data_IF_526693546759
#
_entry.id   IF_526693546759
#
_cell.length_a   1.000
_cell.length_b   1.000
_cell.length_c   1.000
_cell.angle_alpha   90.00
_cell.angle_beta   90.00
_cell.angle_gamma   90.00
#
_symmetry.space_group_name_H-M   'P 1'
#
loop_
_entity.id
_entity.type
_entity.pdbx_description
1 polymer ?
#
# COMPACT_ATOMS: atom_id res chain seq x y z
N UNK A 1 -9.91 -3.82 20.58
CA UNK A 1 -9.02 -2.60 21.36
C UNK A 1 -8.55 -1.46 20.50
N UNK A 2 -8.19 -0.41 21.15
CA UNK A 2 -8.12 0.47 20.39
C UNK A 2 -9.45 1.00 19.88
N UNK A 3 -8.76 2.04 18.53
CA UNK A 3 -9.65 2.05 17.77
C UNK A 3 -10.38 1.28 16.72
N UNK A 4 -10.09 -0.02 16.99
CA UNK A 4 -10.31 -0.81 15.93
C UNK A 4 -12.14 -0.98 15.82
N UNK A 5 -12.87 -1.21 16.97
CA UNK A 5 -13.91 -0.99 17.10
C UNK A 5 -15.01 0.26 16.51
N UNK A 6 -13.92 1.51 16.01
CA UNK A 6 -14.59 2.50 15.40
C UNK A 6 -14.55 2.48 13.47
N UNK A 7 -13.17 1.90 13.52
CA UNK A 7 -12.65 1.98 12.42
C UNK A 7 -13.13 0.54 11.63
N UNK A 8 -13.81 -0.43 12.13
CA UNK A 8 -14.79 -1.47 11.67
C UNK A 8 -16.04 -0.41 11.44
N UNK A 9 -16.50 0.32 12.28
CA UNK A 9 -18.08 0.38 12.44
C UNK A 9 -18.28 1.17 10.90
N UNK A 10 -17.11 2.78 11.14
CA UNK A 10 -16.94 3.20 9.94
C UNK A 10 -16.63 2.98 8.62
N UNK A 11 -15.91 1.58 8.14
CA UNK A 11 -15.64 0.87 7.16
C UNK A 11 -16.89 0.22 7.05
N UNK A 12 -17.68 -0.52 7.64
CA UNK A 12 -19.05 -1.08 7.11
C UNK A 12 -20.38 -0.13 6.93
N UNK A 13 -20.52 0.81 7.62
CA UNK A 13 -21.14 2.35 7.11
C UNK A 13 -20.86 2.85 5.63
N UNK A 14 -19.61 3.24 5.43
CA UNK A 14 -19.19 3.32 3.95
C UNK A 14 -19.68 2.14 3.41
N UNK A 15 -19.53 0.97 3.78
CA UNK A 15 -19.73 -0.43 2.47
C UNK A 15 -20.94 -0.09 2.41
N UNK A 16 -21.87 0.45 3.08
CA UNK A 16 -23.02 0.24 2.72
C UNK A 16 -24.01 1.52 1.73
N UNK A 17 -22.80 2.28 1.66
CA UNK A 17 -23.22 3.83 0.85
C UNK A 17 -22.48 3.12 -0.58
N UNK A 18 -23.37 3.28 -1.59
CA UNK A 18 -22.58 3.30 -2.86
C UNK A 18 -22.15 4.42 -3.25
N UNK A 19 -20.91 4.59 -3.87
CA UNK A 19 -20.20 5.46 -4.71
C UNK A 19 -20.15 5.62 -5.98
N UNK A 20 -20.13 7.31 -6.89
CA UNK A 20 -19.96 6.84 -8.07
C UNK A 20 -18.51 6.66 -8.57
N UNK A 21 -18.14 6.10 -9.90
CA UNK A 21 -17.22 5.68 -10.69
C UNK A 21 -16.41 7.20 -10.22
N UNK A 22 -15.15 6.81 -9.20
CA UNK A 22 -14.47 8.30 -9.02
C UNK A 22 -12.66 7.40 -8.73
N UNK A 23 -11.60 8.55 -9.07
CA UNK A 23 -10.65 8.11 -8.26
C UNK A 23 -10.18 8.66 -6.72
N UNK A 24 -11.72 9.49 -6.23
CA UNK A 24 -11.81 9.86 -4.77
C UNK A 24 -12.35 8.79 -4.25
N UNK A 25 -11.86 7.46 -4.08
CA UNK A 25 -12.64 6.30 -2.91
C UNK A 25 -11.73 6.26 -2.09
N UNK A 26 -10.58 6.91 -1.50
CA UNK A 26 -9.84 6.37 -0.74
C UNK A 26 -11.19 6.09 0.96
N UNK A 27 -11.48 7.12 1.05
CA UNK A 27 -12.63 7.62 2.30
C UNK A 27 -13.84 6.22 2.06
N UNK A 28 -13.66 5.50 0.96
CA UNK A 28 -14.53 4.75 1.04
C UNK A 28 -13.99 2.96 1.88
N UNK A 29 -12.48 3.01 1.16
CA UNK A 29 -11.95 1.60 1.79
C UNK A 29 -11.14 1.91 3.01
N UNK A 30 -10.51 3.34 3.28
CA UNK A 30 -10.01 3.73 4.73
C UNK A 30 -10.91 4.75 5.26
N UNK A 31 -11.99 4.47 5.66
CA UNK A 31 -13.14 6.18 6.39
C UNK A 31 -12.10 6.35 7.25
N UNK A 32 -11.97 5.55 8.21
CA UNK A 32 -10.95 6.15 9.65
C UNK A 32 -10.00 6.73 9.60
N UNK A 33 -9.02 6.04 8.80
CA UNK A 33 -7.61 7.02 8.72
C UNK A 33 -7.81 7.99 7.51
N UNK A 34 -8.87 8.25 6.66
CA UNK A 34 -9.36 9.40 5.48
C UNK A 34 -10.15 10.34 6.87
N UNK A 35 -10.37 10.15 7.58
CA UNK A 35 -11.41 11.49 8.13
C UNK A 35 -10.13 11.64 9.56
N UNK A 36 -9.45 11.22 9.90
CA UNK A 36 -8.00 11.57 11.10
C UNK A 36 -7.15 12.57 9.60
N UNK A 37 -6.41 11.96 8.83
CA UNK A 37 -5.59 12.80 8.30
C UNK A 37 -6.57 14.46 7.80
N UNK A 38 -7.95 14.04 7.52
CA UNK A 38 -8.50 15.36 6.98
C UNK A 38 -9.08 15.83 8.34
N UNK A 39 -9.37 15.94 8.98
CA UNK A 39 -10.28 16.44 10.39
C UNK A 39 -9.13 17.15 11.35
N UNK A 40 -7.81 16.21 11.90
CA UNK A 40 -7.34 16.85 12.84
C UNK A 40 -6.00 16.88 12.90
N UNK A 41 -5.83 16.47 11.87
CA UNK A 41 -3.90 15.83 11.84
C UNK A 41 -2.77 16.30 11.32
N UNK A 42 -3.15 17.31 10.16
CA UNK A 42 -2.58 17.57 8.80
C UNK A 42 -1.01 18.22 9.50
N UNK A 43 -0.31 17.18 9.18
CA UNK A 43 1.24 17.43 9.69
C UNK A 43 1.51 17.02 11.33
N UNK A 44 0.48 15.99 11.99
CA UNK A 44 1.18 15.43 13.09
C UNK A 44 1.08 13.84 12.92
N UNK A 45 1.55 13.54 13.53
CA UNK A 45 1.63 11.57 13.88
C UNK A 45 1.05 11.13 14.70
N UNK A 46 -0.23 10.33 13.89
CA UNK A 46 -1.22 9.51 14.33
C UNK A 46 -0.90 8.48 15.24
N UNK A 47 -1.62 8.33 17.03
CA UNK A 47 -1.43 6.89 17.41
C UNK A 47 -2.74 6.24 17.01
N UNK A 48 -2.64 5.21 16.59
CA UNK A 48 -3.75 3.86 15.97
C UNK A 48 -3.70 2.71 16.36
N UNK A 49 -4.33 1.53 15.89
CA UNK A 49 -4.19 -0.02 16.24
C UNK A 49 -4.44 -0.48 14.68
N UNK A 50 -3.33 -1.31 14.36
CA UNK A 50 -3.35 -2.66 13.17
C UNK A 50 -3.58 -3.45 13.99
N UNK A 51 -4.87 -4.36 14.09
CA UNK A 51 -5.50 -5.32 14.51
C UNK A 51 -4.86 -5.52 16.31
N UNK A 52 -4.67 -6.21 16.91
CA UNK A 52 -3.79 -6.47 18.20
C UNK A 52 -2.05 -5.48 18.54
N UNK A 53 -1.84 -4.75 17.53
CA UNK A 53 -0.98 -3.76 17.67
C UNK A 53 -0.54 -2.08 17.41
N UNK A 54 -0.46 -1.44 18.39
CA UNK A 54 -0.91 -0.15 18.64
C UNK A 54 0.31 -0.24 17.27
N UNK A 55 -0.07 1.19 17.03
CA UNK A 55 0.68 1.63 15.62
C UNK A 55 0.96 2.85 15.34
N UNK A 56 1.86 3.40 14.73
CA UNK A 56 2.35 5.03 14.81
C UNK A 56 2.18 5.44 13.25
N UNK A 57 1.30 6.55 12.88
CA UNK A 57 1.07 6.45 10.97
C UNK A 57 1.51 7.63 11.10
N UNK A 58 3.17 8.26 10.41
CA UNK A 58 4.06 9.21 10.51
C UNK A 58 3.42 9.69 8.98
N UNK A 59 2.82 10.83 9.37
CA UNK A 59 2.41 12.10 8.08
C UNK A 59 3.29 13.08 7.66
N UNK A 60 4.30 12.81 8.35
CA UNK A 60 5.37 14.45 7.80
C UNK A 60 6.31 13.56 6.58
N UNK A 61 6.45 14.20 5.42
CA UNK A 61 7.49 13.77 4.66
C UNK A 61 8.58 13.56 4.84
N UNK A 62 9.21 14.28 5.55
CA UNK A 62 10.86 14.10 6.37
C UNK A 62 10.96 13.42 7.07
N UNK A 63 9.60 13.35 7.86
CA UNK A 63 9.92 11.54 9.02
C UNK A 63 9.49 10.35 8.11
N UNK A 64 8.94 9.90 6.99
CA UNK A 64 8.97 9.02 6.28
C UNK A 64 9.92 8.90 5.19
N UNK A 65 10.63 9.88 4.62
CA UNK A 65 11.76 9.80 3.94
C UNK A 65 12.75 9.40 4.97
N UNK A 66 13.21 10.03 6.09
CA UNK A 66 14.18 9.80 7.05
C UNK A 66 13.95 8.06 7.67
N UNK A 67 12.57 7.90 7.86
CA UNK A 67 12.21 6.33 8.29
C UNK A 67 12.87 5.23 6.74
N UNK A 68 12.26 5.67 6.00
CA UNK A 68 12.91 4.76 4.91
C UNK A 68 14.32 4.80 4.49
N UNK A 69 14.62 5.90 4.86
CA UNK A 69 16.72 5.64 4.71
C UNK A 69 16.98 4.37 5.61
N UNK A 70 16.31 4.56 6.94
CA UNK A 70 16.82 3.75 7.94
C UNK A 70 16.30 2.14 8.43
N UNK A 71 16.58 1.82 6.91
CA UNK A 71 15.74 0.57 6.94
C UNK A 71 16.43 -0.60 7.78
N UNK A 72 17.33 -0.55 8.20
CA UNK A 72 18.43 -1.50 9.58
C UNK A 72 17.54 -1.43 10.95
N UNK A 73 17.10 0.18 10.66
CA UNK A 73 16.96 0.25 12.39
C UNK A 73 15.08 -0.11 12.25
N UNK A 74 14.43 0.55 11.47
CA UNK A 74 13.10 0.16 11.07
C UNK A 74 12.57 -0.50 9.47
N UNK A 75 12.25 -1.94 10.50
CA UNK A 75 12.05 -3.22 9.75
C UNK A 75 10.67 -3.11 9.29
N UNK A 76 10.16 -3.97 8.39
CA UNK A 76 8.54 -3.56 7.88
C UNK A 76 7.67 -4.26 9.21
N UNK A 77 6.88 -3.82 8.76
CA UNK A 77 5.88 -4.01 10.12
C UNK A 77 5.24 -5.56 9.56
N UNK A 78 5.76 -6.71 11.02
CA UNK A 78 4.84 -7.68 11.37
C UNK A 78 3.77 -7.77 11.28
N UNK A 79 2.87 -8.10 10.25
CA UNK A 79 1.15 -7.88 9.83
C UNK A 79 0.65 -9.58 11.28
N UNK A 80 1.58 -10.64 10.89
CA UNK A 80 1.05 -11.59 11.35
C UNK A 80 1.99 -13.19 11.15
N UNK A 81 2.09 -13.69 11.81
CA UNK A 81 2.92 -15.25 11.14
C UNK A 81 2.20 -15.99 10.04
N UNK A 82 1.48 -16.03 9.86
CA UNK A 82 0.66 -16.75 8.65
C UNK A 82 0.81 -15.67 7.55
N UNK A 83 0.76 -14.61 7.45
CA UNK A 83 1.03 -13.67 6.30
C UNK A 83 2.32 -13.88 6.06
N UNK A 84 3.00 -14.26 6.41
CA UNK A 84 4.74 -14.06 6.16
C UNK A 84 4.81 -15.85 5.63
N UNK A 85 4.43 -16.97 5.91
CA UNK A 85 3.82 -17.73 5.01
C UNK A 85 3.52 -17.75 3.80
N UNK A 86 2.39 -16.83 3.95
CA UNK A 86 0.98 -17.23 2.37
C UNK A 86 2.03 -16.23 1.59
N UNK A 87 3.08 -14.86 1.74
CA UNK A 87 3.83 -14.18 1.22
C UNK A 87 5.34 -13.88 0.82
N UNK A 88 5.63 -15.29 1.35
CA UNK A 88 7.24 -15.41 1.14
C UNK A 88 7.86 -14.87 -0.30
N UNK A 89 8.47 -13.76 -0.29
CA UNK A 89 9.75 -13.47 -1.26
C UNK A 89 10.06 -12.03 -0.79
N UNK A 90 10.67 -11.27 -2.29
CA UNK A 90 10.71 -9.72 -2.07
C UNK A 90 10.16 -9.04 -1.30
N UNK A 91 8.94 -8.94 -1.19
CA UNK A 91 7.99 -7.97 -0.54
C UNK A 91 8.32 -7.86 1.10
N UNK A 92 8.33 -9.33 1.87
CA UNK A 92 8.68 -9.03 2.84
C UNK A 92 10.19 -9.63 3.50
N UNK A 93 11.26 -10.04 2.36
CA UNK A 93 12.75 -10.15 3.25
C UNK A 93 12.97 -8.59 3.54
N UNK A 94 13.90 -9.19 4.76
CA UNK A 94 15.13 -7.89 4.88
C UNK A 94 16.29 -8.40 4.76
N UNK A 95 17.53 -7.04 5.44
CA UNK A 95 18.48 -7.13 5.61
C UNK A 95 19.44 -7.64 4.35
N UNK A 96 19.96 -8.57 4.50
CA UNK A 96 21.34 -9.65 3.44
C UNK A 96 20.51 -10.29 2.41
N UNK A 97 19.26 -10.87 3.05
CA UNK A 97 18.47 -11.26 1.84
C UNK A 97 17.95 -10.69 1.20
N UNK A 98 16.88 -9.57 1.48
CA UNK A 98 16.53 -8.70 0.33
C UNK A 98 17.37 -8.38 -0.34
N UNK A 99 19.01 -7.85 0.13
CA UNK A 99 19.49 -6.98 -0.77
C UNK A 99 20.21 -8.30 -1.90
N UNK A 100 20.21 -9.26 -1.33
CA UNK A 100 21.11 -10.37 -2.63
C UNK A 100 19.76 -10.86 -3.39
N UNK A 101 18.62 -10.62 -2.76
CA UNK A 101 17.24 -10.95 -4.17
C UNK A 101 17.43 -9.61 -4.85
N UNK A 102 17.14 -8.42 -4.45
CA UNK A 102 16.82 -7.36 -5.12
C UNK A 102 18.27 -7.18 -5.82
N UNK A 103 19.32 -8.14 -5.89
CA UNK A 103 20.52 -7.80 -6.65
C UNK A 103 20.37 -8.74 -7.97
N UNK A 104 19.74 -9.93 -7.55
CA UNK A 104 19.18 -11.03 -8.65
C UNK A 104 18.21 -10.29 -9.44
N UNK A 105 17.74 -9.88 -8.72
CA UNK A 105 16.16 -9.50 -9.36
C UNK A 105 16.40 -7.97 -10.71
N UNK A 106 16.98 -7.31 -9.94
CA UNK A 106 17.46 -5.55 -10.98
C UNK A 106 18.16 -5.74 -12.38
N UNK A 107 18.98 -6.71 -13.24
CA UNK A 107 19.03 -7.05 -14.24
C UNK A 107 17.28 -7.21 -15.10
N UNK A 108 16.65 -7.72 -14.68
CA UNK A 108 15.24 -7.81 -15.19
C UNK A 108 14.68 -6.36 -15.53
N UNK A 109 14.86 -5.54 -14.53
CA UNK A 109 14.07 -4.40 -14.14
C UNK A 109 14.62 -3.26 -14.81
N UNK A 110 15.90 -3.26 -15.62
CA UNK A 110 16.27 -2.04 -16.08
C UNK A 110 15.75 -1.44 -17.09
N UNK A 111 16.00 -0.02 -17.40
CA UNK A 111 14.84 0.73 -18.08
C UNK A 111 15.08 0.31 -19.58
N UNK A 112 16.05 -0.20 -20.55
CA UNK A 112 16.24 -0.51 -21.44
C UNK A 112 15.65 -1.88 -22.03
N UNK A 113 15.34 -2.31 -20.59
CA UNK A 113 14.54 -4.29 -20.74
C UNK A 113 12.83 -3.46 -20.60
N UNK A 114 12.61 -3.12 -19.82
CA UNK A 114 11.28 -2.75 -19.32
C UNK A 114 10.65 -2.22 -21.36
N UNK A 115 11.70 -1.03 -21.51
CA UNK A 115 11.13 -0.23 -22.67
C UNK A 115 10.31 -1.46 -23.68
N UNK A 116 11.04 -2.84 -24.08
CA UNK A 116 10.62 -3.74 -24.56
C UNK A 116 9.44 -4.37 -24.45
N UNK A 117 8.82 -4.08 -23.16
CA UNK A 117 7.24 -4.45 -22.96
C UNK A 117 6.37 -3.77 -23.60
N UNK A 118 7.08 -2.47 -23.83
CA UNK A 118 6.21 -1.27 -24.51
C UNK A 118 5.12 -2.06 -25.44
N UNK A 119 5.84 -2.67 -26.10
CA UNK A 119 4.42 -2.97 -27.22
C UNK A 119 3.78 -4.08 -26.95
N UNK A 120 3.90 -4.95 -25.82
CA UNK A 120 2.70 -5.69 -25.40
C UNK A 120 1.89 -5.00 -24.41
N UNK A 121 2.37 -4.14 -23.84
CA UNK A 121 1.34 -3.50 -23.11
C UNK A 121 0.63 -2.83 -24.25
N UNK A 122 0.57 -1.79 -25.18
CA UNK A 122 -0.12 -1.52 -25.88
C UNK A 122 -0.84 -2.22 -27.09
N UNK A 123 -0.65 -3.36 -27.16
CA UNK A 123 -1.58 -4.34 -27.78
C UNK A 123 -2.47 -5.01 -26.55
N UNK A 124 -2.10 -5.20 -25.40
CA UNK A 124 -2.95 -5.30 -24.64
C UNK A 124 -4.33 -4.66 -24.32
N UNK A 125 -3.50 -3.18 -23.84
CA UNK A 125 -5.26 -1.87 -23.76
C UNK A 125 -5.55 -2.00 -24.83
N UNK A 126 -5.37 -2.13 -26.10
CA UNK A 126 -5.86 -1.76 -27.34
C UNK A 126 -6.61 -2.69 -27.63
N UNK A 127 -6.28 -3.88 -27.49
CA UNK A 127 -7.35 -4.86 -27.36
C UNK A 127 -7.96 -5.44 -26.45
N UNK A 128 -8.13 -4.84 -25.28
CA UNK A 128 -9.09 -4.90 -24.33
C UNK A 128 -10.22 -3.39 -24.15
N UNK A 129 -9.77 -2.40 -25.29
CA UNK A 129 -10.41 -1.28 -25.07
C UNK A 129 -11.45 -1.57 -26.57
N UNK A 130 -10.82 -2.52 -27.42
CA UNK A 130 -11.72 -2.98 -28.89
C UNK A 130 -12.86 -3.84 -28.41
N UNK A 131 -12.54 -4.50 -27.04
CA UNK A 131 -13.75 -5.29 -26.99
C UNK A 131 -14.67 -4.51 -25.94
N UNK A 132 -14.46 -3.72 -24.88
CA UNK A 132 -14.96 -2.74 -24.79
C UNK A 132 -15.89 -1.79 -25.33
N UNK A 133 -15.39 -1.32 -26.81
CA UNK A 133 -16.08 -0.69 -27.45
C UNK A 133 -17.27 -1.44 -27.99
N UNK A 134 -17.13 -2.99 -28.19
CA UNK A 134 -18.00 -3.27 -28.82
C UNK A 134 -19.06 -3.81 -28.02
N UNK A 135 -18.96 -3.86 -26.85
CA UNK A 135 -20.35 -4.31 -25.80
C UNK A 135 -20.72 -3.10 -25.61
#
# INVERSE_FOLDING_TARGET
MGDMKESSTLRAQALNKPIPFTHDYYHRIQPFIHQILNNSCAGKNIYTWLGPVPTILITQPELIKDAFNRMNNFQKQRLNPYTQILSAGLPNYEGQKWAKHRKLLNPAFQLHKLKLMIPAFETCVTDTLNKWEKL
#
